data_IF_629032853072
#
_entry.id   IF_629032853072
#
_cell.length_a   1.000
_cell.length_b   1.000
_cell.length_c   1.000
_cell.angle_alpha   90.00
_cell.angle_beta   90.00
_cell.angle_gamma   90.00
#
_symmetry.space_group_name_H-M   'P 1'
#
loop_
_entity.id
_entity.type
_entity.pdbx_description
1 polymer ?
#
# COMPACT_ATOMS: atom_id res chain seq x y z
N UNK A 1 0.42 -26.92 15.82
CA UNK A 1 -0.52 -26.46 16.37
C UNK A 1 -1.54 -25.80 15.31
N UNK A 2 -1.00 -24.73 14.68
CA UNK A 2 -1.75 -23.95 13.58
C UNK A 2 -2.42 -24.25 12.24
N UNK A 3 -1.78 -25.75 12.60
CA UNK A 3 -2.37 -26.92 10.87
C UNK A 3 -3.68 -27.25 11.15
N UNK A 4 -4.22 -27.59 12.21
CA UNK A 4 -5.58 -27.85 12.75
C UNK A 4 -6.31 -27.15 12.25
N UNK A 5 -6.57 -25.73 12.80
CA UNK A 5 -7.51 -24.78 12.24
C UNK A 5 -7.91 -23.98 10.98
N UNK A 6 -8.75 -23.90 10.32
CA UNK A 6 -9.05 -23.69 9.32
C UNK A 6 -8.65 -22.12 9.12
N UNK A 7 -8.03 -21.67 8.05
CA UNK A 7 -7.93 -20.48 7.45
C UNK A 7 -8.33 -18.96 8.32
N UNK A 8 -9.63 -19.28 7.89
CA UNK A 8 -10.83 -18.26 8.59
C UNK A 8 -10.70 -17.75 9.80
N UNK A 9 -10.32 -19.23 10.96
CA UNK A 9 -10.62 -18.88 12.07
C UNK A 9 -8.90 -18.20 12.48
N UNK A 10 -8.04 -18.03 11.65
CA UNK A 10 -6.80 -17.23 12.06
C UNK A 10 -6.74 -15.61 12.73
N UNK A 11 -6.12 -15.70 13.75
CA UNK A 11 -6.17 -14.13 13.78
C UNK A 11 -5.41 -13.33 12.75
N UNK A 12 -5.46 -11.93 12.80
CA UNK A 12 -5.25 -11.27 11.86
C UNK A 12 -3.73 -10.67 11.73
N UNK A 13 -3.28 -11.07 12.74
CA UNK A 13 -1.50 -11.19 12.81
C UNK A 13 -1.25 -12.44 13.09
N UNK A 14 -1.38 -13.63 12.59
CA UNK A 14 -1.14 -14.75 12.46
C UNK A 14 0.19 -14.76 12.07
N UNK A 15 1.06 -15.58 12.51
CA UNK A 15 2.80 -15.43 11.89
C UNK A 15 2.84 -16.04 10.09
N UNK A 16 1.91 -17.10 9.99
CA UNK A 16 2.28 -17.72 8.31
C UNK A 16 1.39 -16.63 7.37
N UNK A 17 0.19 -15.69 7.82
CA UNK A 17 -0.25 -15.10 7.20
C UNK A 17 0.66 -13.35 6.55
N UNK A 18 1.44 -13.04 7.94
CA UNK A 18 2.42 -12.14 7.79
C UNK A 18 3.77 -12.72 6.89
N UNK A 19 4.28 -14.37 7.58
CA UNK A 19 5.11 -14.79 6.23
C UNK A 19 5.22 -14.61 5.19
N UNK A 20 3.59 -14.89 4.99
CA UNK A 20 3.04 -15.22 3.25
C UNK A 20 3.05 -13.88 2.71
N UNK A 21 2.92 -12.85 2.92
CA UNK A 21 2.71 -11.25 2.81
C UNK A 21 4.13 -10.93 2.63
N UNK A 22 5.18 -11.10 3.25
CA UNK A 22 6.38 -10.42 3.43
C UNK A 22 6.95 -11.53 1.82
N UNK A 23 6.90 -12.67 2.23
CA UNK A 23 7.50 -13.37 0.75
C UNK A 23 6.68 -13.25 -0.60
N UNK A 24 5.97 -13.05 -0.84
CA UNK A 24 5.12 -11.73 -1.72
C UNK A 24 5.74 -10.74 -1.90
N UNK A 25 5.93 -9.93 -0.97
CA UNK A 25 6.72 -8.53 -1.49
C UNK A 25 7.97 -8.50 -1.45
N UNK A 26 8.40 -9.52 -1.16
CA UNK A 26 10.17 -9.91 -1.29
C UNK A 26 10.33 -10.63 -2.71
N UNK A 27 9.50 -11.40 -3.78
CA UNK A 27 9.28 -11.71 -4.74
C UNK A 27 8.54 -10.24 -5.73
N UNK A 28 7.98 -10.16 -5.46
CA UNK A 28 8.36 -8.53 -6.08
C UNK A 28 9.74 -7.30 -6.23
N UNK A 29 10.17 -7.13 -5.08
CA UNK A 29 11.22 -6.79 -5.02
C UNK A 29 12.70 -7.39 -6.20
N UNK A 30 12.56 -9.16 -5.53
CA UNK A 30 13.52 -10.01 -6.72
C UNK A 30 12.89 -9.82 -7.72
N UNK A 31 11.52 -9.34 -8.24
CA UNK A 31 11.58 -9.62 -9.86
C UNK A 31 11.86 -8.13 -10.33
N UNK A 32 12.07 -7.10 -9.60
CA UNK A 32 12.33 -5.68 -9.78
C UNK A 32 13.91 -5.40 -9.59
N UNK A 33 14.43 -6.05 -9.20
CA UNK A 33 15.97 -6.41 -9.30
C UNK A 33 16.78 -6.54 -11.02
N UNK A 34 15.29 -7.32 -11.75
CA UNK A 34 15.89 -7.48 -13.57
C UNK A 34 16.33 -6.02 -14.03
N UNK A 35 15.20 -5.14 -13.70
CA UNK A 35 15.18 -3.48 -14.26
C UNK A 35 16.54 -3.16 -13.80
N UNK A 36 17.67 -3.47 -13.06
CA UNK A 36 19.10 -3.12 -13.07
C UNK A 36 19.91 -3.73 -13.91
N UNK A 37 19.54 -4.94 -14.86
CA UNK A 37 20.20 -5.72 -16.00
C UNK A 37 20.10 -4.75 -17.12
N UNK A 38 18.88 -3.83 -17.22
CA UNK A 38 19.17 -3.41 -18.29
C UNK A 38 20.19 -2.23 -18.71
N UNK A 39 20.96 -1.95 -17.78
CA UNK A 39 22.23 -0.87 -17.56
C UNK A 39 22.90 -1.45 -18.33
N UNK A 40 23.39 -2.87 -18.49
CA UNK A 40 24.15 -3.64 -19.73
C UNK A 40 24.09 -3.48 -20.96
N UNK A 41 22.69 -2.91 -21.04
CA UNK A 41 22.60 -2.89 -22.41
C UNK A 41 22.81 -1.26 -23.10
N UNK A 42 23.76 -1.21 -24.36
CA UNK A 42 23.85 0.06 -24.65
C UNK A 42 22.48 0.98 -24.74
N UNK A 43 21.82 0.27 -25.23
CA UNK A 43 20.34 1.48 -25.61
C UNK A 43 19.51 1.72 -24.33
N UNK A 44 19.51 0.47 -23.94
CA UNK A 44 18.41 0.98 -22.52
C UNK A 44 19.41 1.74 -21.57
N UNK A 45 20.46 1.34 -20.91
CA UNK A 45 21.15 1.63 -20.18
C UNK A 45 21.05 3.05 -19.83
N UNK A 46 21.19 3.93 -21.10
CA UNK A 46 21.18 5.40 -20.95
C UNK A 46 19.60 5.97 -19.95
N UNK A 47 18.66 5.36 -20.46
CA UNK A 47 17.52 5.81 -20.66
C UNK A 47 16.74 5.75 -19.10
N UNK A 48 17.87 4.63 -18.40
CA UNK A 48 17.41 4.10 -16.90
C UNK A 48 18.53 5.13 -15.91
N UNK A 49 19.74 5.17 -16.40
CA UNK A 49 19.99 6.32 -15.57
C UNK A 49 19.26 7.57 -15.52
N UNK A 50 18.93 8.09 -16.79
CA UNK A 50 17.70 9.21 -16.43
C UNK A 50 16.57 8.72 -15.62
N UNK A 51 16.23 7.61 -15.84
CA UNK A 51 14.78 7.34 -15.29
C UNK A 51 15.26 7.37 -13.23
N UNK A 52 16.65 7.47 -13.09
CA UNK A 52 16.48 7.23 -11.81
C UNK A 52 17.16 9.07 -11.52
N UNK A 53 17.30 9.44 -11.94
CA UNK A 53 17.45 10.66 -11.85
C UNK A 53 15.84 11.47 -11.93
N UNK A 54 15.05 10.97 -12.99
CA UNK A 54 13.35 11.86 -12.73
C UNK A 54 12.70 11.17 -10.99
N UNK A 55 13.32 10.06 -10.75
CA UNK A 55 12.52 9.53 -9.52
C UNK A 55 13.39 10.35 -8.51
N UNK A 56 14.17 11.00 -8.27
CA UNK A 56 14.40 11.61 -7.10
C UNK A 56 13.53 13.16 -7.40
N UNK A 57 13.25 13.94 -8.83
CA UNK A 57 12.36 14.94 -8.99
C UNK A 57 10.78 14.31 -8.45
N UNK A 58 10.29 13.33 -9.14
CA UNK A 58 9.00 12.76 -8.38
C UNK A 58 9.15 12.56 -7.07
N UNK A 59 9.90 12.30 -5.95
CA UNK A 59 10.07 12.03 -4.82
C UNK A 59 9.91 13.23 -3.96
N UNK A 60 10.07 14.50 -4.82
CA UNK A 60 10.32 15.94 -3.66
C UNK A 60 8.61 16.24 -4.30
N UNK A 61 8.49 15.96 -5.19
CA UNK A 61 6.49 16.68 -5.53
C UNK A 61 6.01 15.68 -4.98
N UNK A 62 6.34 14.15 -4.47
CA UNK A 62 5.41 13.50 -3.51
C UNK A 62 5.15 14.22 -2.37
N UNK A 63 6.57 14.35 -1.87
CA UNK A 63 6.74 15.36 -0.51
C UNK A 63 5.23 16.39 -0.03
N UNK A 64 5.49 17.04 -1.59
CA UNK A 64 4.46 18.44 -1.10
C UNK A 64 3.18 17.40 -1.15
N UNK A 65 3.03 16.53 -1.78
CA UNK A 65 1.52 16.18 -2.13
C UNK A 65 1.39 15.42 -1.28
N UNK A 66 1.88 14.60 -0.35
CA UNK A 66 1.59 14.08 0.67
C UNK A 66 1.04 15.04 2.13
N UNK A 67 2.22 16.23 2.25
CA UNK A 67 1.81 17.39 3.32
C UNK A 67 0.07 17.32 2.76
N UNK A 68 -0.25 17.72 1.38
CA UNK A 68 -1.80 18.74 1.15
C UNK A 68 -2.93 17.21 1.26
N UNK A 69 -2.14 16.31 1.27
CA UNK A 69 -3.33 15.03 1.95
C UNK A 69 -3.52 14.44 2.92
N UNK A 70 -2.26 15.08 4.17
CA UNK A 70 -2.60 14.92 5.07
C UNK A 70 -3.45 16.09 5.98
N UNK A 71 -3.36 17.43 5.21
CA UNK A 71 -4.13 18.44 5.70
C UNK A 71 -5.17 18.21 4.98
N UNK A 72 -5.75 17.57 4.10
CA UNK A 72 -6.97 17.35 3.62
C UNK A 72 -7.71 16.52 4.79
N UNK A 73 -7.47 15.21 4.48
CA UNK A 73 -7.23 14.01 5.67
C UNK A 73 -7.59 14.67 6.93
N UNK A 74 -6.87 15.31 7.54
CA UNK A 74 -7.24 15.70 9.01
C UNK A 74 -8.45 16.50 9.02
N UNK A 75 -8.36 17.71 7.76
CA UNK A 75 -9.82 18.28 8.06
C UNK A 75 -11.22 17.54 7.67
N UNK A 76 -10.88 16.39 6.96
CA UNK A 76 -12.46 15.60 6.53
C UNK A 76 -12.47 14.77 7.50
N UNK A 77 -11.61 13.72 8.25
CA UNK A 77 -11.59 13.46 9.38
C UNK A 77 -12.25 13.97 10.47
N UNK A 78 -11.74 15.10 10.96
CA UNK A 78 -12.76 16.11 12.19
C UNK A 78 -14.04 16.46 11.44
N UNK A 79 -14.45 16.74 10.14
CA UNK A 79 -15.54 17.03 9.68
C UNK A 79 -16.44 15.77 9.63
N UNK A 80 -15.83 14.52 9.46
CA UNK A 80 -16.77 13.32 9.28
C UNK A 80 -16.73 12.37 10.42
N UNK A 81 -15.76 12.55 11.44
CA UNK A 81 -15.74 11.70 12.77
C UNK A 81 -16.90 11.72 13.40
N UNK A 82 -17.59 12.76 13.97
CA UNK A 82 -19.13 12.75 14.39
C UNK A 82 -20.31 11.51 13.67
N UNK A 83 -19.97 11.61 12.39
CA UNK A 83 -21.14 10.50 11.53
C UNK A 83 -20.62 9.32 11.23
N UNK A 84 -19.60 8.36 12.19
CA UNK A 84 -19.26 7.08 12.03
C UNK A 84 -20.75 6.22 12.37
N UNK A 85 -21.00 5.87 11.46
CA UNK A 85 -21.70 4.66 11.37
C UNK A 85 -21.24 2.96 12.02
N UNK A 86 -21.64 2.71 12.77
CA UNK A 86 -20.79 1.25 13.48
C UNK A 86 -22.33 -0.02 13.72
N UNK A 87 -23.69 0.54 13.51
CA UNK A 87 -24.48 -0.22 13.63
C UNK A 87 -24.85 -0.86 12.42
N UNK A 88 -24.96 -2.27 12.76
CA UNK A 88 -25.69 -3.28 11.70
C UNK A 88 -24.69 -3.45 10.41
N UNK A 89 -23.20 -3.64 10.63
CA UNK A 89 -22.45 -3.53 9.04
C UNK A 89 -21.85 -4.35 9.56
N UNK A 90 -21.95 -5.47 8.16
CA UNK A 90 -20.91 -6.48 8.42
C UNK A 90 -19.55 -6.50 7.80
N UNK A 91 -19.52 -5.68 7.04
CA UNK A 91 -18.07 -5.09 6.60
C UNK A 91 -17.88 -3.58 6.78
N UNK A 92 -16.70 -3.10 7.22
CA UNK A 92 -16.50 -1.65 7.36
C UNK A 92 -15.63 -1.44 6.71
N UNK A 93 -15.59 -0.25 6.34
CA UNK A 93 -14.83 0.97 5.42
C UNK A 93 -14.84 1.00 3.48
N UNK A 94 -13.51 1.35 2.87
CA UNK A 94 -14.06 1.96 1.45
C UNK A 94 -13.73 0.60 0.46
N UNK A 95 -13.13 -1.06 1.54
CA UNK A 95 -13.08 -1.69 0.62
C UNK A 95 -14.42 -2.75 0.38
N UNK A 96 -14.95 -2.29 1.33
CA UNK A 96 -16.74 -3.06 1.00
C UNK A 96 -17.35 -2.95 -0.13
N UNK A 97 -18.28 -3.76 -0.67
CA UNK A 97 -19.08 -3.55 -1.99
C UNK A 97 -19.92 -2.64 -1.75
N UNK A 98 -20.46 -2.29 -0.68
CA UNK A 98 -21.09 -0.68 -0.32
C UNK A 98 -19.92 0.04 0.50
N UNK A 99 -19.24 1.06 -0.03
CA UNK A 99 -18.48 1.98 0.84
C UNK A 99 -18.91 2.88 1.96
N UNK A 100 -18.42 2.80 3.11
CA UNK A 100 -19.26 3.05 4.15
C UNK A 100 -18.33 3.58 5.47
N UNK A 101 -17.99 4.35 5.95
CA UNK A 101 -17.28 5.12 7.22
C UNK A 101 -15.85 5.88 6.11
N UNK A 102 -16.21 6.60 5.20
CA UNK A 102 -14.67 6.37 4.13
C UNK A 102 -13.91 7.57 4.86
N UNK A 103 -14.15 8.59 5.65
CA UNK A 103 -13.43 9.61 6.24
C UNK A 103 -14.42 9.60 7.60
N UNK A 104 -14.57 8.76 8.57
CA UNK A 104 -14.99 8.24 9.82
C UNK A 104 -14.43 7.74 10.57
#
# INVERSE_FOLDING_TARGET
YSALNPRESWDMWHPTLVAEALFAIANIFSSLRLISLFTANSHLGPLQISLGRMLLDILKFLFIYCLVLLAFANGLNQLYFYYEETKGLSCKGIRCEKQNNAFS
#
